data_IF_312162945469
#
_entry.id   IF_312162945469
#
_cell.length_a   1.000
_cell.length_b   1.000
_cell.length_c   1.000
_cell.angle_alpha   90.00
_cell.angle_beta   90.00
_cell.angle_gamma   90.00
#
_symmetry.space_group_name_H-M   'P 1'
#
loop_
_entity.id
_entity.type
_entity.pdbx_description
1 polymer ?
#
# COMPACT_ATOMS: atom_id res chain seq x y z
N UNK A 1 -7.05 0.21 -6.89
CA UNK A 1 -7.09 -0.96 -8.58
C UNK A 1 -7.88 -0.30 -9.50
N UNK A 2 -8.15 1.03 -9.38
CA UNK A 2 -9.24 1.69 -10.19
C UNK A 2 -7.72 2.29 -10.96
N UNK A 3 -8.42 2.45 -12.60
CA UNK A 3 -7.67 3.22 -13.99
C UNK A 3 -7.33 4.87 -12.80
N UNK A 4 -6.50 5.48 -13.55
CA UNK A 4 -5.94 6.78 -13.32
C UNK A 4 -7.13 7.76 -13.74
N UNK A 5 -8.23 7.60 -14.10
CA UNK A 5 -9.26 8.75 -14.50
C UNK A 5 -10.24 8.71 -13.84
N UNK A 6 -10.22 7.68 -12.82
CA UNK A 6 -10.83 7.41 -11.57
C UNK A 6 -10.95 7.95 -10.44
N UNK A 7 -11.16 8.98 -9.60
CA UNK A 7 -10.82 9.51 -8.35
C UNK A 7 -11.58 8.69 -6.94
N UNK A 8 -11.12 8.80 -5.97
CA UNK A 8 -11.55 7.69 -4.62
C UNK A 8 -11.77 9.03 -3.61
N UNK A 9 -11.86 9.39 -2.80
CA UNK A 9 -12.18 9.65 -1.70
C UNK A 9 -12.80 9.34 -0.35
N UNK A 10 -11.86 8.80 0.52
CA UNK A 10 -12.44 8.51 2.01
C UNK A 10 -12.45 9.10 3.16
N UNK A 11 -13.48 9.58 3.59
CA UNK A 11 -13.84 10.46 4.90
C UNK A 11 -13.90 9.95 6.08
N UNK A 12 -13.27 10.05 7.08
CA UNK A 12 -12.88 9.47 8.10
C UNK A 12 -13.78 10.49 9.38
N UNK A 13 -14.55 10.30 10.17
CA UNK A 13 -14.77 11.36 11.58
C UNK A 13 -13.54 11.25 12.42
N UNK A 14 -14.18 12.23 13.00
CA UNK A 14 -13.25 12.20 14.76
C UNK A 14 -12.34 11.42 15.06
N UNK A 15 -12.80 10.30 15.42
CA UNK A 15 -12.30 8.44 15.88
C UNK A 15 -11.42 8.20 15.07
N UNK A 16 -11.81 8.69 13.60
CA UNK A 16 -10.35 7.49 12.74
C UNK A 16 -11.45 6.65 12.07
N UNK A 17 -12.87 6.96 12.18
CA UNK A 17 -13.88 5.87 11.29
C UNK A 17 -14.41 6.76 10.23
N UNK A 18 -14.54 5.30 9.32
CA UNK A 18 -15.03 5.63 7.69
C UNK A 18 -16.70 6.47 8.15
N UNK A 19 -17.09 7.19 7.70
CA UNK A 19 -18.74 8.55 8.35
C UNK A 19 -19.35 7.27 7.34
N UNK A 20 -20.65 6.98 8.09
CA UNK A 20 -21.89 6.38 8.00
C UNK A 20 -22.08 6.90 6.60
N UNK A 21 -23.03 6.18 6.15
CA UNK A 21 -23.57 5.84 4.55
C UNK A 21 -24.36 6.89 4.60
N UNK A 22 -25.55 7.30 5.75
CA UNK A 22 -26.34 8.46 5.45
C UNK A 22 -25.70 10.07 5.41
N UNK A 23 -24.13 10.36 5.71
CA UNK A 23 -23.45 11.24 5.85
C UNK A 23 -22.82 11.13 4.50
N UNK A 24 -22.32 9.95 4.02
CA UNK A 24 -21.69 9.58 2.40
C UNK A 24 -23.10 10.58 1.91
N UNK A 25 -24.29 10.22 2.03
CA UNK A 25 -25.19 9.96 0.83
C UNK A 25 -25.66 11.71 1.08
N UNK A 26 -25.22 12.30 1.80
CA UNK A 26 -25.86 14.05 2.25
C UNK A 26 -24.31 14.43 1.78
N UNK A 27 -23.63 13.90 1.69
CA UNK A 27 -22.23 14.48 1.23
C UNK A 27 -22.55 15.04 -0.66
N UNK A 28 -22.62 13.80 -0.94
CA UNK A 28 -23.23 13.41 -2.27
C UNK A 28 -23.92 14.07 -3.09
N UNK A 29 -25.19 14.41 -2.27
CA UNK A 29 -25.98 15.40 -2.67
C UNK A 29 -25.84 16.65 -3.08
N UNK A 30 -24.98 16.91 -1.95
CA UNK A 30 -24.59 18.43 -1.47
C UNK A 30 -23.75 18.80 -3.14
N UNK A 31 -22.80 17.75 -3.26
CA UNK A 31 -21.81 18.17 -4.18
C UNK A 31 -22.56 17.95 -5.76
N UNK A 32 -23.82 17.54 -5.56
CA UNK A 32 -24.71 17.00 -7.09
C UNK A 32 -25.15 18.42 -7.09
N UNK A 33 -25.68 18.86 -6.05
CA UNK A 33 -26.64 20.06 -5.89
C UNK A 33 -25.53 21.49 -6.17
N UNK A 34 -24.90 21.26 -5.80
CA UNK A 34 -23.68 22.74 -5.91
C UNK A 34 -23.08 22.88 -7.33
N UNK A 35 -23.56 23.90 -7.82
CA UNK A 35 -23.09 24.59 -9.32
C UNK A 35 -21.41 24.65 -8.76
N UNK A 36 -21.08 23.53 -9.63
CA UNK A 36 -19.22 23.49 -9.16
C UNK A 36 -18.63 24.44 -10.11
N UNK A 37 -19.46 25.01 -11.47
CA UNK A 37 -18.70 25.89 -11.91
C UNK A 37 -18.12 27.25 -11.66
N UNK A 38 -18.76 27.79 -10.01
CA UNK A 38 -18.40 28.93 -9.61
C UNK A 38 -17.21 28.97 -8.10
N UNK A 39 -17.14 27.21 -8.48
CA UNK A 39 -16.18 26.63 -7.23
C UNK A 39 -14.39 26.70 -7.58
N UNK A 40 -14.65 26.82 -8.46
CA UNK A 40 -12.95 26.45 -9.04
C UNK A 40 -11.99 27.80 -8.53
N UNK A 41 -11.18 27.68 -7.54
CA UNK A 41 -10.03 28.66 -6.96
C UNK A 41 -9.36 28.08 -7.83
N UNK A 42 -8.80 29.13 -8.75
CA UNK A 42 -7.43 28.89 -9.61
C UNK A 42 -6.17 29.13 -8.94
N UNK A 43 -6.39 29.16 -7.57
CA UNK A 43 -5.11 29.33 -6.21
C UNK A 43 -4.78 28.05 -5.96
N UNK A 44 -3.75 27.62 -6.74
CA UNK A 44 -3.25 26.22 -6.28
C UNK A 44 -2.64 26.37 -4.79
N UNK A 45 -3.34 25.85 -4.09
CA UNK A 45 -2.70 25.84 -2.69
C UNK A 45 -1.56 24.76 -2.20
N UNK A 46 -0.54 25.36 -2.21
CA UNK A 46 0.44 24.06 -1.58
C UNK A 46 -0.10 23.65 -0.56
N UNK A 47 -0.31 21.99 -0.65
CA UNK A 47 0.02 21.32 0.67
C UNK A 47 1.15 20.84 1.31
N UNK A 48 1.29 21.15 2.59
CA UNK A 48 2.60 20.81 3.40
C UNK A 48 2.55 19.65 3.57
N UNK A 49 3.49 18.52 3.32
CA UNK A 49 3.51 17.05 3.73
C UNK A 49 3.48 16.88 5.12
N UNK A 50 3.23 16.59 6.08
CA UNK A 50 2.81 16.30 7.25
C UNK A 50 3.82 14.78 7.48
N UNK A 51 4.96 15.77 7.25
CA UNK A 51 6.50 14.34 7.85
C UNK A 51 6.69 13.84 9.31
N UNK A 52 5.75 14.41 10.40
CA UNK A 52 5.64 13.75 11.63
C UNK A 52 4.48 13.00 11.49
N UNK A 53 3.14 13.22 11.19
CA UNK A 53 2.04 11.80 10.70
C UNK A 53 2.77 10.90 10.05
N UNK A 54 3.48 10.99 9.18
CA UNK A 54 4.78 9.69 8.45
C UNK A 54 4.90 9.01 9.55
N UNK A 55 5.93 9.97 9.81
CA UNK A 55 7.27 9.04 10.99
C UNK A 55 6.13 8.20 12.32
N UNK A 56 4.77 8.53 12.58
CA UNK A 56 3.99 7.82 13.68
C UNK A 56 3.89 6.81 12.92
N UNK A 57 3.35 6.76 11.84
CA UNK A 57 2.91 5.35 11.00
C UNK A 57 3.89 4.61 10.72
N UNK A 58 5.21 4.90 10.60
CA UNK A 58 6.43 3.97 10.19
C UNK A 58 6.59 3.57 11.47
N UNK A 59 6.87 4.27 12.73
CA UNK A 59 7.03 3.82 13.98
C UNK A 59 5.98 2.60 14.28
N UNK A 60 4.62 2.74 14.22
CA UNK A 60 3.56 2.33 14.72
C UNK A 60 3.79 0.36 13.87
N UNK A 61 4.37 0.66 12.66
CA UNK A 61 4.57 -0.94 11.34
C UNK A 61 5.77 -1.51 12.30
N UNK A 62 6.91 -0.80 12.76
CA UNK A 62 8.22 -1.78 12.96
C UNK A 62 7.58 -1.79 14.82
N UNK A 63 6.74 -1.51 15.30
CA UNK A 63 6.42 -2.28 16.53
C UNK A 63 5.61 -3.44 16.70
N UNK A 64 5.23 -3.70 15.29
CA UNK A 64 4.29 -5.25 14.90
C UNK A 64 5.48 -6.00 14.69
N UNK A 65 6.79 -5.70 14.04
CA UNK A 65 7.74 -6.48 13.02
C UNK A 65 8.44 -7.05 14.63
N UNK A 66 8.21 -6.42 15.97
CA UNK A 66 9.33 -6.94 17.16
C UNK A 66 10.64 -7.33 16.74
N UNK A 67 11.26 -7.67 17.05
CA UNK A 67 12.95 -7.76 17.08
C UNK A 67 13.71 -8.22 15.40
N UNK A 68 12.94 -8.42 14.46
CA UNK A 68 12.49 -9.22 13.41
C UNK A 68 13.46 -8.25 12.35
N UNK A 69 13.93 -8.47 11.47
CA UNK A 69 14.82 -8.01 10.61
C UNK A 69 14.77 -8.47 9.29
N UNK A 70 15.13 -7.70 7.77
CA UNK A 70 15.38 -8.19 6.58
C UNK A 70 16.48 -8.05 5.96
N UNK A 71 17.35 -8.09 7.18
CA UNK A 71 19.29 -8.42 6.64
C UNK A 71 19.68 -8.63 6.22
N UNK A 72 20.55 -8.59 4.77
CA UNK A 72 20.92 -10.13 3.84
C UNK A 72 20.09 -10.10 2.64
N UNK A 73 18.10 -9.28 3.07
CA UNK A 73 17.55 -9.99 1.19
C UNK A 73 17.49 -8.81 0.61
N UNK A 74 17.51 -9.43 -0.43
CA UNK A 74 17.47 -8.35 -1.65
C UNK A 74 16.21 -8.51 -1.86
N UNK A 75 14.96 -7.59 -1.88
CA UNK A 75 13.40 -7.04 -2.35
C UNK A 75 13.39 -6.21 -3.34
N UNK A 76 12.50 -6.36 -4.14
CA UNK A 76 11.88 -5.55 -5.44
C UNK A 76 10.18 -4.93 -4.74
N UNK A 77 10.13 -3.50 -4.68
CA UNK A 77 8.92 -3.16 -4.23
C UNK A 77 8.42 -2.69 -5.25
N UNK A 78 7.01 -3.07 -5.91
CA UNK A 78 6.70 -2.37 -7.25
C UNK A 78 5.60 -1.47 -6.25
N UNK A 79 5.95 -0.06 -6.55
CA UNK A 79 4.69 0.55 -5.61
C UNK A 79 3.55 1.88 -6.88
N UNK A 80 3.59 0.73 -7.77
CA UNK A 80 1.96 1.49 -8.44
C UNK A 80 1.92 2.80 -8.88
N UNK A 81 2.84 3.49 -8.85
CA UNK A 81 2.74 4.48 -8.72
C UNK A 81 1.77 5.11 -7.85
N UNK A 82 1.51 4.72 -6.27
CA UNK A 82 0.60 4.65 -5.59
C UNK A 82 1.05 5.47 -4.58
N UNK A 83 0.38 5.16 -3.92
CA UNK A 83 0.92 5.84 -1.48
C UNK A 83 1.78 4.99 -1.12
N UNK A 84 2.38 3.86 -1.42
CA UNK A 84 3.30 2.93 -1.35
C UNK A 84 4.34 3.87 -1.63
N UNK A 85 4.69 5.11 -2.83
CA UNK A 85 5.96 5.55 -3.39
C UNK A 85 6.30 6.05 -1.72
N UNK A 86 5.47 6.77 -0.98
CA UNK A 86 5.99 7.44 -0.28
C UNK A 86 6.55 7.23 1.35
N UNK A 87 6.62 5.95 1.44
CA UNK A 87 7.14 5.10 2.94
C UNK A 87 7.23 3.62 2.88
N UNK A 88 7.24 2.87 1.66
CA UNK A 88 7.56 1.30 1.75
C UNK A 88 8.98 1.26 1.74
N UNK A 89 9.70 2.16 0.75
CA UNK A 89 11.14 1.61 0.42
C UNK A 89 12.19 2.38 1.70
N UNK A 90 11.60 3.39 2.49
CA UNK A 90 12.19 3.82 3.99
C UNK A 90 12.00 2.43 4.35
N UNK A 91 10.47 2.31 5.04
CA UNK A 91 10.46 1.09 5.25
C UNK A 91 11.06 -0.04 5.95
N UNK A 92 11.27 -0.91 4.27
CA UNK A 92 12.20 -2.04 3.94
C UNK A 92 13.58 -1.70 4.10
N UNK A 93 13.90 -0.75 4.19
CA UNK A 93 15.68 -0.30 4.32
C UNK A 93 15.86 0.01 6.07
N UNK A 94 14.72 0.56 6.29
CA UNK A 94 15.12 0.68 8.03
C UNK A 94 14.87 -1.14 8.34
N UNK A 95 14.37 -1.57 8.08
CA UNK A 95 14.28 -2.88 8.25
C UNK A 95 15.80 -3.69 8.08
N UNK A 96 16.68 -3.22 7.38
CA UNK A 96 17.63 -3.85 6.88
C UNK A 96 17.58 -4.39 5.49
N UNK A 97 16.76 -4.66 4.89
CA UNK A 97 16.88 -5.15 3.41
C UNK A 97 17.46 -4.45 2.38
N UNK A 98 17.95 -4.69 1.35
CA UNK A 98 18.86 -4.75 0.03
C UNK A 98 17.86 -4.11 -0.94
N UNK A 99 17.10 -2.64 -0.97
CA UNK A 99 16.05 -2.58 -1.72
C UNK A 99 16.09 -1.50 -3.03
N UNK A 100 15.31 -2.57 -3.90
CA UNK A 100 14.94 -1.33 -5.28
C UNK A 100 13.85 -1.72 -5.58
N UNK A 101 13.33 -0.40 -6.28
CA UNK A 101 12.10 -0.09 -6.50
C UNK A 101 11.63 0.11 -7.29
N UNK A 102 10.51 0.04 -8.27
CA UNK A 102 10.15 0.23 -9.51
C UNK A 102 8.77 0.90 -9.65
N UNK A 103 8.41 1.65 -10.59
CA UNK A 103 7.13 2.09 -10.47
C UNK A 103 6.86 3.44 -9.59
N UNK A 104 8.24 3.80 -9.11
CA UNK A 104 7.58 5.25 -7.82
C UNK A 104 8.26 6.14 -8.42
N UNK A 105 6.73 6.72 -8.59
CA UNK A 105 6.88 8.16 -8.91
C UNK A 105 5.53 8.88 -8.41
N UNK A 106 5.45 10.14 -8.10
CA UNK A 106 4.40 10.30 -7.58
C UNK A 106 3.62 11.08 -9.22
N UNK A 107 3.52 10.44 -10.01
CA UNK A 107 2.57 10.57 -11.12
C UNK A 107 1.30 9.93 -10.83
N UNK A 108 0.14 10.62 -10.52
CA UNK A 108 -1.09 10.02 -10.76
C UNK A 108 -1.74 9.61 -11.76
N UNK A 109 -1.22 9.53 -12.86
CA UNK A 109 -1.63 9.55 -14.17
C UNK A 109 -0.64 8.43 -14.91
N UNK A 110 -0.45 7.28 -14.08
CA UNK A 110 0.33 6.26 -14.07
C UNK A 110 -0.02 4.93 -13.16
N UNK A 111 -0.99 5.61 -11.89
CA UNK A 111 -1.09 5.02 -11.05
C UNK A 111 -2.17 3.73 -11.78
N UNK A 112 -2.15 2.25 -11.02
CA UNK A 112 -2.22 1.16 -11.89
C UNK A 112 -2.33 0.42 -13.24
N UNK A 113 -1.45 1.53 -13.83
CA UNK A 113 -1.03 0.99 -15.34
C UNK A 113 0.04 0.62 -15.52
N UNK A 114 -0.81 -0.80 -15.68
CA UNK A 114 0.72 -1.83 -16.09
C UNK A 114 1.84 -2.37 -15.10
N UNK A 115 1.31 -2.20 -13.87
CA UNK A 115 1.49 -2.36 -12.67
C UNK A 115 0.95 -2.23 -11.40
N UNK A 116 1.49 -3.05 -10.28
CA UNK A 116 0.82 -3.16 -9.08
C UNK A 116 0.18 -4.40 -8.94
N UNK A 117 -0.61 -4.69 -7.78
CA UNK A 117 -1.13 -5.91 -7.78
C UNK A 117 -1.70 -6.89 -8.28
N UNK A 118 -2.35 -6.38 -9.42
CA UNK A 118 -3.23 -6.46 -10.68
C UNK A 118 -2.35 -6.93 -11.66
N UNK A 119 -0.86 -6.84 -11.79
CA UNK A 119 -0.46 -6.56 -13.35
C UNK A 119 1.88 -6.58 -12.65
N UNK A 120 1.53 -8.05 -12.57
CA UNK A 120 2.77 -8.62 -11.78
C UNK A 120 4.08 -8.70 -12.65
N UNK A 121 3.74 -8.46 -13.79
CA UNK A 121 5.01 -8.90 -14.90
C UNK A 121 5.97 -7.81 -14.59
N UNK A 122 6.33 -6.56 -14.55
CA UNK A 122 7.08 -5.82 -14.11
C UNK A 122 7.98 -6.37 -12.85
N UNK A 123 7.28 -6.70 -11.98
CA UNK A 123 7.74 -7.10 -10.57
C UNK A 123 9.02 -8.41 -11.01
N UNK A 124 8.50 -9.74 -11.61
CA UNK A 124 9.05 -10.53 -12.10
C UNK A 124 9.75 -10.36 -13.02
N UNK A 125 9.70 -9.85 -13.79
CA UNK A 125 11.08 -9.15 -14.40
C UNK A 125 11.90 -8.62 -13.80
N UNK A 126 12.33 -7.81 -13.09
CA UNK A 126 12.84 -6.92 -12.21
C UNK A 126 13.80 -7.62 -11.05
N UNK A 127 13.06 -8.52 -10.40
CA UNK A 127 13.17 -9.85 -9.36
C UNK A 127 13.90 -10.68 -10.01
N UNK A 128 13.90 -11.32 -11.42
CA UNK A 128 14.89 -12.41 -12.04
C UNK A 128 15.88 -11.21 -12.71
N UNK A 129 16.04 -9.99 -13.35
CA UNK A 129 17.24 -9.20 -13.79
C UNK A 129 17.73 -9.06 -12.55
N UNK A 130 17.39 -8.64 -11.27
CA UNK A 130 18.00 -8.51 -10.20
C UNK A 130 18.29 -9.69 -9.20
N UNK A 131 18.39 -10.75 -9.63
CA UNK A 131 18.58 -12.04 -8.89
C UNK A 131 18.05 -12.49 -7.35
N UNK A 132 16.81 -11.26 -6.98
CA UNK A 132 16.25 -10.81 -5.80
C UNK A 132 15.41 -11.80 -4.95
N UNK A 133 15.79 -11.88 -3.86
CA UNK A 133 14.88 -12.75 -2.77
C UNK A 133 13.64 -13.16 -2.75
N UNK A 134 13.01 -11.66 -2.77
CA UNK A 134 11.34 -11.40 -3.03
C UNK A 134 10.88 -10.26 -3.58
N UNK A 135 9.41 -10.14 -4.38
CA UNK A 135 9.36 -8.78 -4.72
C UNK A 135 7.63 -8.91 -3.94
N UNK A 136 7.35 -7.38 -3.95
CA UNK A 136 6.34 -7.01 -3.17
C UNK A 136 5.72 -6.16 -4.11
N UNK A 137 4.51 -6.53 -4.77
CA UNK A 137 3.56 -5.27 -5.63
C UNK A 137 2.03 -5.08 -4.93
N UNK A 138 2.35 -3.78 -4.50
CA UNK A 138 1.10 -2.86 -4.21
C UNK A 138 -0.01 -2.29 -5.08
N UNK A 139 -1.18 -2.04 -4.55
CA UNK A 139 -2.14 -1.18 -5.45
C UNK A 139 -1.65 0.00 -5.43
N UNK A 140 -2.68 0.95 -5.84
CA UNK A 140 -2.81 2.04 -5.73
C UNK A 140 -2.64 2.95 -4.52
N UNK A 141 -3.76 2.68 -3.47
CA UNK A 141 -4.01 2.82 -1.98
C UNK A 141 -3.31 2.15 -1.12
N UNK A 142 -2.37 1.10 -1.30
CA UNK A 142 -1.67 0.02 -0.98
C UNK A 142 -2.62 -0.69 0.13
N UNK A 143 -3.65 -0.88 0.29
CA UNK A 143 -4.26 -1.81 1.40
C UNK A 143 -4.52 -3.35 0.73
N UNK A 144 -3.90 -3.70 -0.26
CA UNK A 144 -3.64 -4.86 -0.84
C UNK A 144 -1.92 -5.00 -1.43
N UNK A 145 -1.78 -6.00 -1.26
CA UNK A 145 -0.39 -6.84 -1.27
C UNK A 145 0.00 -8.07 -2.23
N UNK A 146 0.70 -8.58 -3.19
CA UNK A 146 0.55 -9.71 -3.82
C UNK A 146 2.64 -9.70 -3.49
N UNK A 147 3.40 -11.10 -2.93
CA UNK A 147 4.35 -11.46 -2.83
C UNK A 147 4.73 -12.13 -4.03
N UNK A 148 6.23 -12.03 -4.79
CA UNK A 148 6.66 -12.99 -5.30
C UNK A 148 8.08 -13.35 -4.53
N UNK A 149 7.89 -14.82 -4.74
CA UNK A 149 9.51 -15.36 -4.49
C UNK A 149 10.22 -15.67 -5.34
N UNK A 150 11.67 -15.65 -4.87
CA UNK A 150 12.88 -15.94 -6.14
C UNK A 150 12.34 -16.89 -7.11
N UNK A 151 12.04 -17.80 -6.85
CA UNK A 151 11.49 -18.77 -8.15
C UNK A 151 10.30 -17.92 -9.08
N UNK A 152 9.75 -17.32 -8.59
CA UNK A 152 8.28 -16.24 -9.60
C UNK A 152 7.41 -16.32 -9.07
N UNK A 153 6.83 -17.45 -8.21
CA UNK A 153 5.87 -18.25 -7.89
C UNK A 153 5.24 -16.78 -7.06
N UNK A 154 3.88 -16.76 -7.25
CA UNK A 154 2.73 -15.61 -6.80
C UNK A 154 2.63 -16.24 -5.29
N UNK A 155 2.78 -15.60 -4.15
CA UNK A 155 2.38 -15.73 -2.76
C UNK A 155 1.13 -14.55 -2.18
N UNK A 156 0.12 -15.24 -2.92
CA UNK A 156 -1.50 -14.35 -2.70
C UNK A 156 -2.07 -14.14 -1.26
N UNK A 157 -3.29 -13.88 -0.85
CA UNK A 157 -3.84 -13.79 0.23
C UNK A 157 -3.90 -15.06 1.02
N UNK A 158 -4.37 -16.37 -0.02
CA UNK A 158 -4.75 -17.71 1.00
C UNK A 158 -2.93 -18.25 1.36
N UNK A 159 -1.84 -17.83 0.33
CA UNK A 159 -0.94 -18.15 1.06
C UNK A 159 -0.33 -17.10 2.85
N UNK A 160 -0.45 -16.18 2.66
CA UNK A 160 -0.45 -15.47 3.67
C UNK A 160 -0.98 -15.80 4.40
N UNK A 161 -2.61 -15.79 4.72
CA UNK A 161 -3.19 -17.08 5.65
C UNK A 161 -2.51 -18.00 5.89
N UNK A 162 -2.19 -18.79 5.37
CA UNK A 162 -1.59 -20.18 5.63
C UNK A 162 -0.09 -19.71 6.33
N UNK A 163 0.50 -19.07 6.19
CA UNK A 163 2.02 -18.96 6.75
C UNK A 163 1.76 -18.32 7.59
N UNK A 164 0.84 -16.87 8.41
CA UNK A 164 0.46 -16.62 9.50
C UNK A 164 -0.17 -17.72 10.55
N UNK A 165 -1.30 -18.23 9.75
CA UNK A 165 -2.09 -19.13 10.62
C UNK A 165 -1.50 -20.45 11.61
N UNK A 166 0.35 -20.87 10.19
CA UNK A 166 0.93 -21.66 10.96
C UNK A 166 1.75 -21.16 11.56
N UNK A 167 2.28 -19.92 11.86
CA UNK A 167 2.93 -18.83 13.13
C UNK A 167 2.03 -19.23 14.14
N UNK A 168 1.23 -18.72 14.21
CA UNK A 168 -0.03 -18.79 15.29
C UNK A 168 -0.34 -19.45 15.84
N UNK A 169 -0.06 -20.82 15.40
CA UNK A 169 -0.50 -22.48 15.78
C UNK A 169 0.69 -22.73 16.41
N UNK A 170 2.12 -22.68 16.24
CA UNK A 170 3.35 -22.83 16.56
C UNK A 170 3.63 -22.13 17.70
N UNK A 171 3.45 -20.77 17.96
CA UNK A 171 2.89 -19.83 19.20
C UNK A 171 1.63 -20.05 20.17
N UNK A 172 0.65 -21.18 19.89
CA UNK A 172 0.03 -21.45 20.45
C UNK A 172 -1.42 -20.20 20.72
N UNK A 173 -1.28 -18.96 19.72
CA UNK A 173 -2.37 -17.76 20.12
C UNK A 173 -3.45 -18.11 19.66
N UNK A 174 -3.79 -19.24 18.60
CA UNK A 174 -4.77 -19.15 17.79
C UNK A 174 -5.77 -20.34 19.50
N UNK A 175 -6.77 -19.23 19.09
CA UNK A 175 -8.48 -20.37 19.93
C UNK A 175 -8.81 -20.89 18.91
N UNK A 176 -9.41 -21.77 19.09
CA UNK A 176 -9.86 -23.03 18.72
C UNK A 176 -9.60 -22.84 17.54
N UNK A 177 -8.31 -23.09 16.93
CA UNK A 177 -7.60 -22.83 15.45
C UNK A 177 -8.19 -22.13 14.50
N UNK A 178 -8.94 -20.89 14.78
CA UNK A 178 -9.44 -20.20 13.97
C UNK A 178 -8.91 -18.97 13.49
N UNK A 179 -8.21 -18.49 12.40
CA UNK A 179 -7.89 -17.27 11.97
C UNK A 179 -8.87 -16.34 11.60
#
# INVERSE_FOLDING_TARGET
HNPPEYNGIKIFDHNGQKITANLENKIQKLIEDTNTNNLISTTLISLKENNELMNIYIQSLFKTMGEENLSGMKIILDTCYGSATTCAKKIFKDLGADVKVINNSKNGSKINMNCGSTYLEPLKKALYENAADMGFSFDGDADRVIGIDSEGNELDGDHTLFLWGRELMEQKILTNNLL
#
